data_IF_555929420267
#
_entry.id   IF_555929420267
#
_cell.length_a   1.000
_cell.length_b   1.000
_cell.length_c   1.000
_cell.angle_alpha   90.00
_cell.angle_beta   90.00
_cell.angle_gamma   90.00
#
_symmetry.space_group_name_H-M   'P 1'
#
loop_
_entity.id
_entity.type
_entity.pdbx_description
1 polymer ?
#
# COMPACT_ATOMS: atom_id res chain seq x y z
N UNK A 1 -16.38 -23.46 8.26
CA UNK A 1 -15.64 -23.05 9.42
C UNK A 1 -16.45 -22.12 10.16
N UNK A 2 -16.50 -20.85 10.17
CA UNK A 2 -17.36 -20.31 11.63
C UNK A 2 -18.89 -21.02 11.13
N UNK A 3 -19.35 -21.25 10.55
CA UNK A 3 -20.79 -22.20 10.27
C UNK A 3 -20.69 -23.45 11.16
N UNK A 4 -19.45 -24.21 10.66
CA UNK A 4 -19.22 -25.64 11.24
C UNK A 4 -19.18 -25.80 12.83
N UNK A 5 -18.46 -24.42 13.19
CA UNK A 5 -18.24 -24.46 14.91
C UNK A 5 -19.49 -23.88 15.46
N UNK A 6 -20.43 -22.91 14.70
CA UNK A 6 -21.65 -22.27 15.34
C UNK A 6 -22.91 -23.14 15.38
N UNK A 7 -22.68 -24.59 14.53
CA UNK A 7 -24.06 -25.74 14.34
C UNK A 7 -22.83 -26.54 15.95
N UNK A 8 -21.75 -26.73 15.93
CA UNK A 8 -20.95 -28.03 16.77
C UNK A 8 -21.97 -26.98 18.56
N UNK A 9 -21.86 -26.16 18.60
CA UNK A 9 -22.33 -24.91 19.53
C UNK A 9 -23.70 -25.46 19.97
N UNK A 10 -24.35 -25.32 18.86
CA UNK A 10 -25.98 -25.75 19.14
C UNK A 10 -26.25 -26.87 19.63
N UNK A 11 -25.51 -27.59 18.45
CA UNK A 11 -25.59 -29.51 18.74
C UNK A 11 -25.25 -29.65 20.52
N UNK A 12 -24.22 -29.29 20.98
CA UNK A 12 -23.75 -29.17 22.31
C UNK A 12 -24.74 -28.31 23.64
N UNK A 13 -25.12 -27.32 23.18
CA UNK A 13 -26.76 -26.51 23.80
C UNK A 13 -27.75 -27.74 23.92
N UNK A 14 -28.32 -28.46 22.44
CA UNK A 14 -29.06 -29.10 22.51
C UNK A 14 -28.88 -30.82 23.64
N UNK A 15 -28.18 -31.15 23.47
CA UNK A 15 -27.34 -31.88 24.42
C UNK A 15 -27.35 -31.76 26.06
N UNK A 16 -27.34 -30.19 26.39
CA UNK A 16 -26.91 -30.17 28.24
C UNK A 16 -28.09 -30.23 28.26
N UNK A 17 -29.76 -29.79 27.18
CA UNK A 17 -31.19 -29.28 27.39
C UNK A 17 -31.48 -30.80 27.99
N UNK A 18 -31.20 -31.71 26.93
CA UNK A 18 -31.18 -33.30 27.00
C UNK A 18 -30.83 -34.30 28.05
N UNK A 19 -29.91 -33.75 28.33
CA UNK A 19 -29.06 -34.31 29.96
C UNK A 19 -29.91 -33.46 30.65
N UNK A 20 -30.08 -31.98 31.21
CA UNK A 20 -31.35 -31.50 32.20
C UNK A 20 -32.35 -32.46 32.82
N UNK A 21 -32.84 -32.80 31.78
CA UNK A 21 -34.01 -33.77 31.74
C UNK A 21 -33.82 -35.29 32.36
N UNK A 22 -32.53 -35.46 32.30
CA UNK A 22 -32.55 -37.11 32.65
C UNK A 22 -31.62 -37.40 33.64
N UNK A 23 -31.90 -36.41 34.91
CA UNK A 23 -31.30 -36.07 36.49
C UNK A 23 -31.36 -37.45 37.01
N UNK A 24 -31.72 -38.58 36.14
CA UNK A 24 -31.63 -39.79 37.45
C UNK A 24 -30.12 -41.03 37.57
N UNK A 25 -29.22 -40.85 36.81
CA UNK A 25 -28.34 -41.43 36.34
C UNK A 25 -26.83 -41.20 37.26
N UNK A 26 -26.73 -41.98 37.67
CA UNK A 26 -24.49 -41.60 38.37
C UNK A 26 -24.03 -41.05 37.73
N UNK A 27 -24.01 -40.89 36.12
CA UNK A 27 -23.54 -40.81 35.14
C UNK A 27 -23.42 -39.21 34.93
N UNK A 28 -24.44 -38.77 34.91
CA UNK A 28 -25.20 -37.50 34.66
C UNK A 28 -24.18 -36.19 35.30
N UNK A 29 -23.57 -36.58 36.37
CA UNK A 29 -22.48 -35.21 37.00
C UNK A 29 -21.49 -35.34 35.55
N UNK A 30 -21.09 -36.53 35.48
CA UNK A 30 -18.97 -36.35 35.01
C UNK A 30 -19.70 -35.83 32.92
N UNK A 31 -21.19 -36.11 32.71
CA UNK A 31 -21.16 -35.92 31.43
C UNK A 31 -21.60 -34.41 31.26
N UNK A 32 -22.06 -33.68 32.20
CA UNK A 32 -22.71 -32.19 32.43
C UNK A 32 -21.07 -31.35 32.37
N UNK A 33 -20.04 -31.97 33.20
CA UNK A 33 -18.77 -31.40 33.40
C UNK A 33 -17.90 -31.71 32.01
N UNK A 34 -18.07 -32.51 31.27
CA UNK A 34 -17.24 -33.12 29.82
C UNK A 34 -18.26 -32.04 29.05
N UNK A 35 -19.71 -31.40 28.87
CA UNK A 35 -20.23 -30.75 28.45
C UNK A 35 -19.61 -29.48 28.60
N UNK A 36 -19.93 -28.78 29.99
CA UNK A 36 -19.23 -27.64 29.79
C UNK A 36 -17.45 -26.93 29.53
N UNK A 37 -17.21 -28.35 30.06
CA UNK A 37 -15.29 -28.15 29.48
C UNK A 37 -15.37 -28.01 27.45
N UNK A 38 -16.54 -28.79 27.28
CA UNK A 38 -16.36 -28.24 25.57
C UNK A 38 -16.95 -26.96 25.13
N UNK A 39 -17.78 -26.87 25.56
CA UNK A 39 -18.75 -25.45 25.45
C UNK A 39 -17.12 -24.34 25.74
N UNK A 40 -16.78 -24.26 27.01
CA UNK A 40 -15.43 -22.85 27.46
C UNK A 40 -14.73 -23.59 26.27
N UNK A 41 -13.59 -24.20 25.37
CA UNK A 41 -12.70 -24.73 24.92
C UNK A 41 -13.46 -24.25 23.38
N UNK A 42 -14.25 -24.26 23.23
CA UNK A 42 -15.22 -24.31 21.83
C UNK A 42 -15.20 -22.55 21.71
N UNK A 43 -15.82 -22.53 22.76
CA UNK A 43 -15.58 -20.86 23.06
C UNK A 43 -14.49 -19.60 22.75
N UNK A 44 -13.21 -20.23 23.62
CA UNK A 44 -12.05 -19.76 23.64
C UNK A 44 -11.82 -20.22 22.10
N UNK A 45 -11.72 -21.33 21.56
CA UNK A 45 -11.43 -21.34 19.99
C UNK A 45 -12.20 -20.26 19.34
N UNK A 46 -13.35 -19.95 19.36
CA UNK A 46 -14.13 -18.86 18.94
C UNK A 46 -13.50 -17.57 18.83
N UNK A 47 -13.51 -16.79 19.75
CA UNK A 47 -12.24 -15.60 20.35
C UNK A 47 -11.23 -15.51 19.57
N UNK A 48 -10.44 -16.70 19.89
CA UNK A 48 -9.16 -16.76 18.81
C UNK A 48 -9.05 -16.89 17.79
N UNK A 49 -10.31 -17.41 16.77
CA UNK A 49 -10.55 -17.31 15.42
C UNK A 49 -10.76 -16.16 15.42
N UNK A 50 -11.60 -15.51 15.68
CA UNK A 50 -12.24 -14.28 15.69
C UNK A 50 -11.03 -13.20 15.52
N UNK A 51 -10.12 -13.06 16.70
CA UNK A 51 -9.16 -12.60 16.72
C UNK A 51 -7.83 -12.21 15.81
N UNK A 52 -7.68 -13.56 15.33
CA UNK A 52 -7.30 -14.29 14.53
C UNK A 52 -7.34 -13.51 12.82
N UNK A 53 -8.92 -13.81 12.66
CA UNK A 53 -9.43 -13.19 11.60
C UNK A 53 -9.22 -12.04 11.29
N UNK A 54 -9.32 -11.03 12.25
CA UNK A 54 -9.17 -9.17 12.79
C UNK A 54 -7.62 -9.65 11.84
N UNK A 55 -6.94 -9.87 13.00
CA UNK A 55 -5.23 -9.81 12.47
C UNK A 55 -5.02 -10.09 10.47
N UNK A 56 -5.47 -10.88 10.26
CA UNK A 56 -5.16 -11.04 9.12
C UNK A 56 -5.90 -10.08 7.97
N UNK A 57 -6.94 -9.88 8.36
CA UNK A 57 -7.60 -8.85 7.54
C UNK A 57 -6.81 -7.34 8.02
N UNK A 58 -6.39 -7.15 8.67
CA UNK A 58 -4.99 -5.81 9.36
C UNK A 58 -3.69 -6.08 8.49
N UNK A 59 -2.93 -7.11 8.14
CA UNK A 59 -2.49 -7.53 7.73
C UNK A 59 -2.30 -7.69 6.04
N UNK A 60 -3.36 -8.24 5.78
CA UNK A 60 -4.13 -7.70 3.99
C UNK A 60 -3.61 -6.44 3.72
N UNK A 61 -4.40 -5.36 4.65
CA UNK A 61 -4.74 -4.19 4.23
C UNK A 61 -3.24 -3.80 4.16
N UNK A 62 -2.34 -3.99 5.22
CA UNK A 62 -0.88 -3.41 5.10
C UNK A 62 -0.07 -3.62 3.91
N UNK A 63 0.17 -5.20 3.40
CA UNK A 63 0.46 -6.06 2.76
C UNK A 63 -0.02 -4.73 1.03
N UNK A 64 -1.38 -4.54 0.78
CA UNK A 64 -2.00 -3.97 -0.10
C UNK A 64 -1.43 -3.00 -0.52
N UNK A 65 -1.42 -1.92 0.73
CA UNK A 65 -0.87 -0.70 0.69
C UNK A 65 1.03 -0.50 0.54
N UNK A 66 1.37 -1.67 1.14
CA UNK A 66 2.77 -2.06 1.05
C UNK A 66 3.50 -2.39 -0.49
N UNK A 67 2.24 -2.90 -1.08
CA UNK A 67 2.45 -3.48 -2.51
C UNK A 67 2.28 -2.24 -3.36
N UNK A 68 1.36 -1.48 -3.45
CA UNK A 68 0.83 -0.35 -4.07
C UNK A 68 1.96 0.80 -4.00
N UNK A 69 2.87 1.36 -2.88
CA UNK A 69 3.82 1.61 -2.16
C UNK A 69 5.19 1.19 -2.81
N UNK A 70 5.51 0.01 -3.10
CA UNK A 70 6.83 -0.56 -3.98
C UNK A 70 6.70 -0.26 -5.68
N UNK A 71 5.13 -0.68 -5.76
CA UNK A 71 4.88 -0.14 -7.22
C UNK A 71 5.23 1.25 -7.67
N UNK A 72 4.99 1.92 -6.82
CA UNK A 72 4.89 3.43 -7.37
C UNK A 72 6.61 3.76 -7.18
N UNK A 73 6.78 3.71 -6.14
CA UNK A 73 8.76 3.30 -6.12
C UNK A 73 9.61 2.89 -7.58
N UNK A 74 9.39 1.59 -7.45
CA UNK A 74 9.58 1.29 -8.90
C UNK A 74 9.20 1.75 -10.10
N UNK A 75 7.90 2.42 -10.49
CA UNK A 75 7.46 2.83 -11.96
C UNK A 75 8.59 4.06 -11.37
N UNK A 76 8.50 4.74 -10.55
CA UNK A 76 9.43 6.13 -10.27
C UNK A 76 10.57 5.87 -10.86
N UNK A 77 11.32 5.11 -10.03
CA UNK A 77 12.74 4.48 -10.80
C UNK A 77 13.07 4.32 -12.37
N UNK A 78 12.11 3.66 -12.64
CA UNK A 78 11.54 3.45 -13.84
C UNK A 78 12.58 4.49 -14.87
N UNK A 79 10.98 5.69 -14.31
CA UNK A 79 11.02 7.39 -14.82
C UNK A 79 12.09 7.58 -14.78
N UNK A 80 12.62 7.45 -14.01
CA UNK A 80 13.68 8.60 -13.51
C UNK A 80 15.42 8.39 -14.17
N UNK A 81 15.39 6.50 -14.56
CA UNK A 81 16.49 6.74 -15.39
C UNK A 81 16.55 7.33 -16.30
N UNK A 82 15.51 7.79 -17.29
CA UNK A 82 15.32 8.42 -18.53
C UNK A 82 15.52 9.79 -18.07
N UNK A 83 15.90 10.36 -16.74
CA UNK A 83 16.64 11.74 -16.46
C UNK A 83 18.04 11.99 -16.30
N UNK A 84 18.39 12.84 -16.59
CA UNK A 84 20.07 13.42 -16.10
C UNK A 84 20.09 14.58 -15.69
N UNK A 85 20.87 15.19 -14.47
CA UNK A 85 20.90 16.42 -14.13
C UNK A 85 22.09 16.94 -14.72
N UNK A 86 21.73 18.05 -15.55
CA UNK A 86 22.86 18.47 -16.16
C UNK A 86 22.40 20.13 -15.62
N UNK A 87 23.40 20.97 -15.95
CA UNK A 87 24.03 22.05 -15.50
C UNK A 87 23.71 23.32 -17.00
N UNK A 88 22.79 23.95 -16.57
CA UNK A 88 22.08 24.93 -18.20
C UNK A 88 22.73 25.97 -18.08
N UNK A 89 23.67 26.24 -17.32
CA UNK A 89 24.31 27.51 -17.18
C UNK A 89 24.38 28.33 -15.91
N UNK A 90 24.96 29.41 -15.62
CA UNK A 90 25.05 30.06 -14.43
C UNK A 90 24.51 29.45 -13.28
N UNK A 91 25.10 28.35 -12.87
CA UNK A 91 24.71 27.50 -11.90
C UNK A 91 22.96 27.30 -11.67
N UNK A 92 22.21 27.04 -12.47
CA UNK A 92 21.00 26.20 -12.93
C UNK A 92 21.52 24.78 -13.10
N UNK A 93 20.13 24.53 -12.75
CA UNK A 93 20.06 23.32 -13.24
C UNK A 93 18.79 22.37 -13.37
N UNK A 94 18.95 21.37 -13.81
CA UNK A 94 17.88 20.84 -14.45
C UNK A 94 17.50 19.37 -14.97
N UNK A 95 16.35 18.44 -15.00
CA UNK A 95 16.53 16.96 -14.79
C UNK A 95 16.20 16.97 -16.53
N UNK A 96 17.29 16.57 -17.23
CA UNK A 96 17.41 16.53 -18.77
C UNK A 96 16.48 15.10 -19.11
N UNK A 97 15.52 15.09 -19.68
CA UNK A 97 15.01 14.06 -20.23
C UNK A 97 15.86 13.12 -21.73
N UNK A 98 16.76 12.18 -21.54
CA UNK A 98 17.39 11.44 -21.82
C UNK A 98 17.06 9.94 -22.13
N UNK A 99 16.24 9.82 -22.98
CA UNK A 99 15.38 8.22 -22.82
C UNK A 99 16.81 7.04 -23.26
N UNK A 100 16.80 5.93 -22.45
CA UNK A 100 17.68 4.92 -23.16
C UNK A 100 17.30 4.07 -24.05
N UNK A 101 16.17 4.30 -24.71
CA UNK A 101 15.54 3.86 -25.66
C UNK A 101 14.88 4.72 -26.69
N UNK A 102 14.40 4.47 -28.01
CA UNK A 102 13.85 5.46 -28.68
C UNK A 102 12.41 5.45 -28.02
N UNK A 103 11.80 7.33 -27.81
CA UNK A 103 10.74 7.33 -27.08
C UNK A 103 10.04 8.38 -27.78
N UNK A 104 8.80 8.23 -27.96
CA UNK A 104 7.90 9.13 -28.48
C UNK A 104 7.67 10.51 -27.95
N UNK A 105 8.22 10.94 -26.69
CA UNK A 105 8.18 11.85 -25.89
C UNK A 105 9.25 12.79 -26.53
N UNK A 106 8.89 14.36 -27.04
CA UNK A 106 10.18 15.04 -27.35
C UNK A 106 11.07 15.25 -26.37
N UNK A 107 12.41 15.87 -26.55
CA UNK A 107 13.39 16.34 -25.67
C UNK A 107 12.70 17.62 -24.83
N UNK A 108 12.97 17.34 -23.20
CA UNK A 108 12.99 18.40 -22.63
C UNK A 108 13.01 18.66 -21.20
N UNK A 109 13.35 19.58 -20.11
CA UNK A 109 13.62 19.59 -19.16
C UNK A 109 12.05 19.84 -18.10
N UNK A 110 12.63 19.26 -16.48
CA UNK A 110 12.08 18.99 -15.68
C UNK A 110 12.81 19.58 -14.77
N UNK A 111 11.85 20.49 -13.74
CA UNK A 111 12.37 20.78 -12.46
C UNK A 111 12.79 20.06 -11.43
N UNK A 112 13.88 20.32 -10.91
CA UNK A 112 14.85 19.61 -9.92
C UNK A 112 14.03 19.47 -8.44
N UNK A 113 13.75 20.49 -8.28
CA UNK A 113 12.61 20.44 -7.10
C UNK A 113 11.77 19.10 -6.76
N UNK A 114 10.35 19.58 -8.47
CA UNK A 114 9.46 18.68 -8.50
C UNK A 114 9.92 17.09 -8.93
N UNK A 115 11.62 16.90 -9.01
CA UNK A 115 11.64 15.35 -9.56
C UNK A 115 11.75 14.95 -8.54
N UNK A 116 12.68 15.69 -7.27
CA UNK A 116 13.28 15.27 -6.20
C UNK A 116 11.91 14.53 -4.80
N UNK A 117 10.94 15.12 -5.51
CA UNK A 117 9.61 14.75 -4.74
C UNK A 117 8.80 13.76 -5.66
N UNK A 118 9.43 12.81 -6.54
CA UNK A 118 9.17 11.91 -7.57
C UNK A 118 7.92 12.29 -8.39
N UNK A 119 8.14 13.88 -8.52
CA UNK A 119 7.48 13.97 -10.20
C UNK A 119 8.11 14.58 -10.74
N UNK A 120 7.68 14.58 -12.18
CA UNK A 120 8.09 15.39 -13.44
C UNK A 120 7.07 16.72 -13.59
N UNK A 121 7.69 17.56 -13.24
CA UNK A 121 7.23 19.02 -13.74
C UNK A 121 7.68 19.67 -15.00
N UNK A 122 7.39 19.65 -16.48
CA UNK A 122 8.51 20.48 -16.85
C UNK A 122 8.52 21.56 -17.25
N UNK A 123 9.63 22.42 -16.86
CA UNK A 123 9.94 23.46 -17.05
C UNK A 123 9.39 24.55 -18.29
N UNK A 124 9.10 25.51 -18.31
CA UNK A 124 7.68 26.37 -19.26
C UNK A 124 8.90 27.73 -19.52
N UNK A 125 9.29 27.25 -20.79
CA UNK A 125 9.86 28.80 -20.99
C UNK A 125 9.29 29.89 -20.88
N UNK A 126 9.25 30.79 -20.30
CA UNK A 126 8.78 32.27 -20.68
C UNK A 126 9.65 32.85 -20.93
N UNK A 127 9.57 33.73 -22.26
CA UNK A 127 10.12 35.00 -23.03
C UNK A 127 10.75 35.94 -21.81
N UNK A 128 11.96 36.38 -21.67
CA UNK A 128 12.56 37.22 -20.98
C UNK A 128 13.00 37.03 -19.74
N UNK A 129 12.21 35.70 -18.80
CA UNK A 129 12.17 35.21 -17.61
C UNK A 129 12.76 34.57 -17.23
N UNK A 130 13.39 33.28 -18.95
CA UNK A 130 13.79 32.26 -18.51
C UNK A 130 13.05 31.07 -17.95
N UNK A 131 13.04 30.02 -17.74
CA UNK A 131 12.86 29.03 -17.26
C UNK A 131 11.73 28.95 -16.11
N UNK A 132 10.19 28.31 -16.03
CA UNK A 132 9.58 28.36 -14.85
C UNK A 132 8.74 27.36 -14.92
N UNK A 133 8.88 26.71 -13.52
CA UNK A 133 8.30 25.34 -12.82
C UNK A 133 6.52 25.80 -12.38
N UNK A 134 5.70 25.01 -13.50
CA UNK A 134 4.43 25.33 -13.42
C UNK A 134 3.88 24.77 -11.75
N UNK A 135 4.58 24.01 -11.57
CA UNK A 135 4.02 23.37 -9.83
C UNK A 135 4.97 24.19 -8.52
N UNK A 136 6.03 23.96 -8.75
CA UNK A 136 6.46 24.65 -7.01
C UNK A 136 7.48 26.33 -7.65
N UNK A 137 6.79 26.59 -8.75
CA UNK A 137 7.53 28.36 -9.32
C UNK A 137 8.70 28.00 -9.37
N UNK A 138 9.98 27.58 -8.76
CA UNK A 138 11.06 27.44 -9.68
C UNK A 138 11.49 28.20 -10.69
N UNK A 139 12.44 29.30 -10.50
CA UNK A 139 12.79 30.04 -11.39
C UNK A 139 14.01 29.59 -11.68
N UNK A 140 14.39 29.20 -13.27
CA UNK A 140 15.78 29.08 -13.59
C UNK A 140 16.17 30.45 -14.92
N UNK A 141 17.31 30.93 -14.73
CA UNK A 141 17.26 31.72 -15.42
C UNK A 141 17.64 31.58 -16.97
N UNK A 142 17.33 31.83 -17.91
CA UNK A 142 17.50 31.80 -19.44
C UNK A 142 18.82 31.08 -19.48
N UNK A 143 19.11 30.54 -19.98
CA UNK A 143 20.98 29.95 -20.18
C UNK A 143 21.41 30.92 -21.42
N UNK A 144 22.31 31.52 -21.35
CA UNK A 144 23.07 31.44 -22.45
C UNK A 144 23.30 30.14 -23.54
N UNK A 145 22.41 29.73 -23.69
CA UNK A 145 22.56 28.72 -25.04
C UNK A 145 22.81 29.39 -26.10
N UNK A 146 24.17 29.44 -26.51
CA UNK A 146 24.51 29.12 -27.95
C UNK A 146 24.14 27.60 -28.46
N UNK A 147 22.74 27.63 -28.73
CA UNK A 147 22.21 26.32 -28.97
C UNK A 147 22.57 25.29 -28.87
N UNK A 148 21.85 25.00 -27.43
CA UNK A 148 21.66 24.10 -26.88
C UNK A 148 20.21 23.90 -26.24
N UNK A 149 19.10 23.72 -27.11
CA UNK A 149 18.42 22.89 -26.92
C UNK A 149 18.45 21.45 -26.69
N UNK A 150 17.99 20.68 -25.77
CA UNK A 150 17.91 19.23 -25.79
C UNK A 150 17.21 18.83 -26.84
N UNK A 151 19.16 17.86 -27.61
CA UNK A 151 18.64 17.12 -28.59
C UNK A 151 18.08 15.71 -28.34
#
# INVERSE_FOLDING_TARGET
MANEIADAIRSTQSLTGILQELRGFEKYGALLHATADIQEKLSQALLANASSAEEKLTLLKEKQMLAEENKKLKDWTATARDYQLENLGYGAFAQVYKPQIQSSKPPHWACTNCFEDQKISILQNKPREGYKCPRCSLALPAPNLGNRHPE
#
